data_IF_737626119906
#
_entry.id   IF_737626119906
#
_cell.length_a   1.000
_cell.length_b   1.000
_cell.length_c   1.000
_cell.angle_alpha   90.00
_cell.angle_beta   90.00
_cell.angle_gamma   90.00
#
_symmetry.space_group_name_H-M   'P 1'
#
loop_
_entity.id
_entity.type
_entity.pdbx_description
1 polymer ?
#
# COMPACT_ATOMS: atom_id res chain seq x y z
N UNK A 1 -46.14 30.04 -12.52
CA UNK A 1 -45.87 28.91 -12.47
C UNK A 1 -47.59 28.79 -11.48
N UNK A 2 -48.19 28.14 -12.01
CA UNK A 2 -49.40 27.41 -11.47
C UNK A 2 -49.77 27.23 -9.77
N UNK A 3 -50.33 28.01 -9.11
CA UNK A 3 -51.00 27.62 -7.81
C UNK A 3 -50.84 26.14 -7.34
N UNK A 4 -51.18 24.91 -8.28
CA UNK A 4 -51.52 23.48 -8.11
C UNK A 4 -49.77 23.02 -8.33
N UNK A 5 -48.83 23.58 -8.68
CA UNK A 5 -47.40 23.19 -8.77
C UNK A 5 -46.82 23.67 -7.84
N UNK A 6 -46.72 24.75 -7.10
CA UNK A 6 -46.44 25.58 -5.88
C UNK A 6 -46.71 24.52 -4.50
N UNK A 7 -48.18 23.90 -4.51
CA UNK A 7 -48.76 23.53 -3.80
C UNK A 7 -47.63 21.76 -3.41
N UNK A 8 -47.41 21.32 -4.66
CA UNK A 8 -46.63 20.34 -4.98
C UNK A 8 -44.90 20.06 -4.53
N UNK A 9 -44.47 21.87 -5.01
CA UNK A 9 -43.46 21.96 -4.14
C UNK A 9 -42.92 22.07 -2.56
N UNK A 10 -43.96 22.55 -2.35
CA UNK A 10 -43.86 22.80 -0.98
C UNK A 10 -44.17 21.42 -0.28
N UNK A 11 -44.91 20.73 -0.46
CA UNK A 11 -45.50 19.31 -0.15
C UNK A 11 -43.67 18.47 -0.25
N UNK A 12 -43.30 19.14 -1.09
CA UNK A 12 -41.55 17.87 -1.51
C UNK A 12 -40.65 18.73 -0.41
N UNK A 13 -40.48 20.11 -0.76
CA UNK A 13 -39.72 20.66 0.48
C UNK A 13 -40.15 20.47 2.05
N UNK A 14 -41.51 20.37 2.43
CA UNK A 14 -41.73 20.04 3.79
C UNK A 14 -41.23 18.34 3.99
N UNK A 15 -41.43 17.58 3.16
CA UNK A 15 -40.71 16.05 3.51
C UNK A 15 -39.61 16.15 3.75
N UNK A 16 -38.24 16.84 2.53
CA UNK A 16 -37.16 16.90 2.17
C UNK A 16 -36.52 17.73 3.67
N UNK A 17 -37.19 18.52 4.74
CA UNK A 17 -36.80 19.10 5.98
C UNK A 17 -36.50 18.44 6.58
N UNK A 18 -37.07 17.39 7.13
CA UNK A 18 -36.43 16.48 7.69
C UNK A 18 -35.08 15.47 7.63
N UNK A 19 -34.54 15.25 6.58
CA UNK A 19 -33.67 14.71 6.33
C UNK A 19 -32.30 15.64 5.29
N UNK A 20 -32.43 16.61 4.90
CA UNK A 20 -31.46 17.69 4.48
C UNK A 20 -31.06 18.84 4.81
N UNK A 21 -30.42 19.33 4.56
CA UNK A 21 -30.20 20.86 5.17
C UNK A 21 -31.21 22.13 4.58
N UNK A 22 -31.40 22.91 5.02
CA UNK A 22 -31.89 24.12 4.10
C UNK A 22 -31.28 24.34 2.88
N UNK A 23 -30.22 24.52 2.92
CA UNK A 23 -29.33 24.95 1.42
C UNK A 23 -29.58 23.63 0.36
N UNK A 24 -29.63 22.72 0.98
CA UNK A 24 -29.57 21.31 -0.22
C UNK A 24 -30.97 21.14 -0.72
N UNK A 25 -31.82 21.31 0.20
CA UNK A 25 -33.30 21.40 -0.24
C UNK A 25 -34.01 22.71 -0.89
N UNK A 26 -33.10 23.36 -1.15
CA UNK A 26 -33.42 24.58 -1.68
C UNK A 26 -32.99 24.41 -3.30
N UNK A 27 -31.94 23.76 -3.14
CA UNK A 27 -30.88 23.48 -4.51
C UNK A 27 -32.34 22.34 -5.28
N UNK A 28 -33.02 21.23 -4.78
CA UNK A 28 -33.42 20.33 -5.15
C UNK A 28 -34.81 20.89 -5.70
N UNK A 29 -35.25 21.72 -4.87
CA UNK A 29 -36.74 22.42 -4.94
C UNK A 29 -36.73 23.62 -6.36
N UNK A 30 -35.58 24.04 -6.29
CA UNK A 30 -35.07 25.38 -7.43
C UNK A 30 -34.96 24.17 -9.11
N UNK A 31 -34.09 23.08 -8.92
CA UNK A 31 -33.96 22.23 -9.80
C UNK A 31 -35.51 21.54 -10.51
N UNK A 32 -36.03 21.07 -9.69
CA UNK A 32 -37.62 20.46 -10.32
C UNK A 32 -38.38 21.65 -10.26
N UNK A 33 -38.41 22.49 -9.76
CA UNK A 33 -38.96 24.34 -10.21
C UNK A 33 -38.90 24.23 -11.81
N UNK A 34 -37.27 24.70 -11.80
CA UNK A 34 -37.35 24.83 -13.35
C UNK A 34 -37.40 23.54 -14.43
N UNK A 35 -37.76 22.54 -14.00
CA UNK A 35 -37.72 21.19 -14.88
C UNK A 35 -39.02 21.43 -15.08
N UNK A 36 -39.86 21.74 -13.95
CA UNK A 36 -41.64 21.95 -13.97
C UNK A 36 -42.17 22.72 -14.92
N UNK A 37 -41.42 23.91 -14.91
CA UNK A 37 -41.60 25.18 -15.93
C UNK A 37 -41.15 24.72 -17.18
N UNK A 38 -40.23 24.41 -17.76
CA UNK A 38 -39.71 23.68 -18.78
C UNK A 38 -40.48 23.28 -19.93
N UNK A 39 -41.19 21.79 -18.88
CA UNK A 39 -42.37 20.70 -19.29
C UNK A 39 -43.04 21.22 -19.30
N UNK A 40 -44.01 22.79 -19.06
CA UNK A 40 -45.33 23.63 -19.36
C UNK A 40 -46.16 22.61 -18.75
N UNK A 41 -46.26 22.58 -17.62
CA UNK A 41 -46.76 21.34 -16.41
C UNK A 41 -47.82 22.49 -15.61
N UNK A 42 -48.95 22.40 -15.32
CA UNK A 42 -49.95 23.47 -14.87
C UNK A 42 -50.41 23.03 -13.76
N UNK A 43 -50.80 21.53 -13.85
CA UNK A 43 -51.56 20.97 -13.06
C UNK A 43 -51.47 19.84 -11.92
N UNK A 44 -51.48 20.00 -10.82
CA UNK A 44 -50.66 18.57 -9.89
C UNK A 44 -50.80 17.20 -10.06
N UNK A 45 -52.04 16.57 -11.17
CA UNK A 45 -51.97 15.16 -11.68
C UNK A 45 -51.10 14.84 -12.96
N UNK A 46 -51.04 16.18 -13.53
CA UNK A 46 -49.83 16.34 -14.70
C UNK A 46 -48.07 16.49 -14.19
N UNK A 47 -48.20 16.94 -13.02
CA UNK A 47 -47.14 16.42 -12.10
C UNK A 47 -46.65 14.89 -11.50
N UNK A 48 -48.12 14.67 -10.74
CA UNK A 48 -47.86 13.43 -10.34
C UNK A 48 -47.59 12.34 -11.58
N UNK A 49 -48.33 12.88 -12.76
CA UNK A 49 -47.80 11.51 -13.80
C UNK A 49 -46.73 11.69 -14.18
N UNK A 50 -45.64 12.94 -13.86
CA UNK A 50 -44.09 12.90 -14.97
C UNK A 50 -42.98 12.07 -13.51
N UNK A 51 -43.63 13.30 -12.67
CA UNK A 51 -41.96 12.38 -11.25
C UNK A 51 -43.00 11.63 -10.67
N UNK A 52 -43.67 11.25 -10.43
CA UNK A 52 -44.23 10.39 -9.22
C UNK A 52 -45.21 11.96 -8.31
N UNK A 53 -45.39 10.96 -7.21
CA UNK A 53 -46.43 11.35 -5.86
C UNK A 53 -44.93 12.42 -5.24
N UNK A 54 -45.29 13.37 -4.64
CA UNK A 54 -44.07 14.08 -4.12
C UNK A 54 -43.10 13.55 -2.92
N UNK A 55 -44.35 12.20 -2.08
CA UNK A 55 -43.24 10.77 -1.05
C UNK A 55 -42.40 10.16 -2.25
N UNK A 56 -42.80 9.89 -3.08
CA UNK A 56 -42.04 9.09 -4.09
C UNK A 56 -41.01 9.80 -4.96
N UNK A 57 -41.17 10.79 -5.03
CA UNK A 57 -39.94 11.64 -5.58
C UNK A 57 -39.05 12.07 -4.04
N UNK A 58 -39.36 12.32 -3.25
CA UNK A 58 -38.81 12.43 -2.02
C UNK A 58 -37.98 10.87 -1.51
N UNK A 59 -38.19 10.22 -2.11
CA UNK A 59 -37.73 8.84 -1.44
C UNK A 59 -36.58 8.21 -2.69
N UNK A 60 -36.59 9.00 -3.50
CA UNK A 60 -36.08 9.16 -4.57
C UNK A 60 -34.48 9.85 -4.52
N UNK A 61 -34.93 11.25 -4.71
CA UNK A 61 -33.43 12.23 -3.89
C UNK A 61 -33.00 12.16 -3.01
N UNK A 62 -33.73 11.39 -1.93
CA UNK A 62 -32.80 10.98 -0.64
C UNK A 62 -31.78 9.65 -1.10
N UNK A 63 -32.05 8.90 -1.58
CA UNK A 63 -31.28 7.71 -2.05
C UNK A 63 -30.20 8.04 -2.82
N UNK A 64 -30.20 9.56 -3.84
CA UNK A 64 -29.30 9.64 -4.59
C UNK A 64 -28.50 10.63 -4.27
N UNK A 65 -28.66 11.23 -2.83
CA UNK A 65 -27.71 11.96 -2.24
C UNK A 65 -27.17 11.68 -1.25
N UNK A 66 -27.77 9.99 -0.57
CA UNK A 66 -26.94 9.04 0.01
C UNK A 66 -26.03 8.30 -0.12
N UNK A 67 -25.86 8.43 -1.93
CA UNK A 67 -24.66 7.33 -2.60
C UNK A 67 -23.72 8.50 -2.83
N UNK A 68 -24.14 9.89 -2.92
CA UNK A 68 -22.78 10.86 -2.59
C UNK A 68 -22.53 11.18 -1.84
N UNK A 69 -23.05 11.16 -0.95
CA UNK A 69 -22.21 11.72 0.62
C UNK A 69 -21.52 10.51 0.97
N UNK A 70 -21.31 9.34 0.62
CA UNK A 70 -20.61 8.39 0.85
C UNK A 70 -18.93 8.30 -0.41
N UNK A 71 -19.33 9.25 -1.19
CA UNK A 71 -18.33 9.44 -2.28
C UNK A 71 -17.14 10.46 -1.73
N UNK A 72 -17.96 11.69 -0.88
CA UNK A 72 -17.11 12.86 -1.39
C UNK A 72 -16.24 12.88 0.31
N UNK A 73 -15.81 11.75 1.03
CA UNK A 73 -14.48 11.75 2.05
C UNK A 73 -13.87 10.64 2.29
N UNK A 74 -13.51 10.29 0.89
CA UNK A 74 -12.83 8.74 0.62
C UNK A 74 -11.43 9.38 0.07
N UNK A 75 -10.47 10.55 0.40
CA UNK A 75 -9.19 10.56 -0.01
C UNK A 75 -8.59 10.45 1.22
N UNK A 76 -8.85 8.74 1.78
CA UNK A 76 -7.68 8.24 2.26
C UNK A 76 -7.36 6.53 2.34
N UNK A 77 -6.09 5.56 2.23
CA UNK A 77 -5.93 4.87 1.95
C UNK A 77 -6.64 3.20 1.67
N UNK A 78 -6.26 3.01 0.87
CA UNK A 78 -6.55 1.13 0.80
C UNK A 78 -5.93 0.69 1.78
N UNK A 79 -6.70 -0.18 2.80
CA UNK A 79 -6.39 -1.18 3.02
C UNK A 79 -7.77 -1.39 4.32
N UNK A 80 -9.04 -1.25 3.70
CA UNK A 80 -10.37 -1.26 4.83
C UNK A 80 -11.83 -1.90 4.04
N UNK A 81 -11.22 -2.89 3.29
CA UNK A 81 -12.28 -3.54 2.73
C UNK A 81 -12.89 -5.35 3.88
N UNK A 82 -11.60 -5.58 4.26
CA UNK A 82 -12.09 -6.72 5.37
C UNK A 82 -13.28 -6.46 6.57
N UNK A 83 -13.34 -5.26 6.92
CA UNK A 83 -14.38 -4.72 8.14
C UNK A 83 -15.07 -4.53 7.92
N UNK A 84 -15.61 -3.64 6.69
CA UNK A 84 -16.95 -3.16 6.24
C UNK A 84 -18.13 -3.99 5.99
N UNK A 85 -17.67 -5.39 5.80
CA UNK A 85 -18.69 -6.07 5.82
C UNK A 85 -19.29 -7.30 6.55
N UNK A 86 -18.87 -6.65 8.35
CA UNK A 86 -19.44 -7.38 9.01
C UNK A 86 -20.20 -6.46 9.86
N UNK A 87 -20.13 -5.30 9.73
CA UNK A 87 -20.74 -4.23 10.54
C UNK A 87 -21.82 -3.56 10.21
N UNK A 88 -22.64 -3.87 8.96
CA UNK A 88 -23.68 -3.52 8.06
C UNK A 88 -25.15 -4.75 8.74
N UNK A 89 -25.17 -5.68 9.58
CA UNK A 89 -26.32 -6.07 10.45
C UNK A 89 -26.19 -6.01 11.80
N UNK A 90 -25.84 -4.99 12.10
CA UNK A 90 -26.33 -4.98 14.04
C UNK A 90 -27.28 -3.20 14.03
N UNK A 91 -28.12 -3.23 13.63
CA UNK A 91 -29.12 -2.22 14.52
C UNK A 91 -28.69 -2.44 16.31
N UNK A 92 -28.90 -0.87 16.20
CA UNK A 92 -29.03 -0.59 17.80
C UNK A 92 -27.97 -0.51 19.27
N UNK A 93 -26.65 -1.52 18.71
CA UNK A 93 -25.15 -1.56 19.76
C UNK A 93 -24.45 -0.91 19.00
N UNK A 94 -24.82 0.01 17.70
CA UNK A 94 -23.48 0.29 16.69
C UNK A 94 -22.89 0.97 17.28
N UNK A 95 -23.30 2.30 18.30
CA UNK A 95 -22.63 3.42 18.85
C UNK A 95 -20.87 3.34 19.84
N UNK A 96 -21.55 2.03 20.64
CA UNK A 96 -20.61 1.78 21.39
C UNK A 96 -19.70 0.55 20.85
N UNK A 97 -19.94 -0.04 20.08
CA UNK A 97 -18.98 -1.13 19.35
C UNK A 97 -18.21 0.20 17.91
N UNK A 98 -18.89 1.19 17.67
CA UNK A 98 -18.30 2.03 16.49
C UNK A 98 -17.14 2.60 17.95
N UNK A 99 -17.99 3.43 19.01
CA UNK A 99 -16.69 4.10 20.38
C UNK A 99 -15.61 3.02 20.07
N UNK A 100 -15.77 1.86 20.56
CA UNK A 100 -14.71 0.78 20.80
C UNK A 100 -13.92 0.62 19.96
N UNK A 101 -14.34 0.57 18.42
CA UNK A 101 -13.41 0.58 17.31
C UNK A 101 -12.21 1.56 17.08
N UNK A 102 -12.97 3.14 17.36
CA UNK A 102 -12.46 4.16 17.32
C UNK A 102 -11.04 4.59 18.53
N UNK A 103 -11.63 4.29 19.76
CA UNK A 103 -10.74 3.71 20.60
C UNK A 103 -9.55 2.54 20.26
N UNK A 104 -10.34 1.46 19.60
CA UNK A 104 -8.98 0.13 19.39
C UNK A 104 -8.44 0.91 17.94
N UNK A 105 -8.96 2.08 16.90
CA UNK A 105 -8.01 2.29 15.89
C UNK A 105 -6.97 3.46 16.19
N UNK A 106 -7.18 4.34 17.22
CA UNK A 106 -6.66 5.27 18.48
C UNK A 106 -5.81 4.67 19.00
N UNK A 107 -5.62 3.14 19.36
CA UNK A 107 -4.23 2.40 20.44
C UNK A 107 -4.19 1.99 19.47
N UNK A 108 -4.33 1.51 18.07
CA UNK A 108 -3.64 1.05 16.90
C UNK A 108 -2.43 1.79 16.29
N UNK A 109 -3.08 3.16 16.40
CA UNK A 109 -2.08 3.95 15.36
C UNK A 109 -0.50 4.50 16.50
N UNK A 110 -0.76 4.30 18.01
CA UNK A 110 0.82 4.73 18.46
C UNK A 110 1.47 3.45 18.54
N UNK A 111 1.11 2.24 18.14
CA UNK A 111 1.84 1.07 17.89
C UNK A 111 2.41 0.83 16.55
N UNK A 112 1.76 1.48 15.51
CA UNK A 112 1.99 1.69 14.23
C UNK A 112 3.36 2.40 13.88
N UNK A 113 3.75 3.54 14.84
CA UNK A 113 4.57 4.17 14.31
C UNK A 113 6.23 3.85 14.92
N UNK A 114 6.27 3.14 16.11
CA UNK A 114 7.34 2.22 16.61
C UNK A 114 6.87 1.20 15.35
N UNK A 115 6.25 0.62 15.06
CA UNK A 115 6.39 -0.68 14.05
C UNK A 115 6.93 -0.19 12.75
N UNK A 116 6.47 0.64 12.34
CA UNK A 116 6.95 1.17 11.34
C UNK A 116 8.60 1.95 11.57
N UNK A 117 8.71 2.49 11.97
CA UNK A 117 10.02 2.63 12.85
C UNK A 117 11.53 1.78 12.74
N UNK A 118 10.65 0.39 13.52
CA UNK A 118 11.26 -0.61 13.50
C UNK A 118 11.63 -1.51 11.99
N UNK A 119 10.71 -1.22 11.48
CA UNK A 119 11.04 -2.10 9.58
C UNK A 119 11.73 -1.28 9.01
N UNK A 120 11.66 -0.19 9.23
CA UNK A 120 12.64 0.92 8.44
C UNK A 120 13.66 1.11 9.14
N UNK A 121 14.07 0.64 10.34
CA UNK A 121 15.49 0.15 10.71
C UNK A 121 16.09 -0.75 10.24
N UNK A 122 15.15 -2.16 10.36
CA UNK A 122 15.63 -3.31 10.00
C UNK A 122 16.13 -3.46 8.32
N UNK A 123 15.38 -2.94 7.53
CA UNK A 123 15.57 -2.53 6.37
C UNK A 123 16.85 -1.97 6.20
N UNK A 124 16.94 -0.46 6.36
CA UNK A 124 18.45 0.08 6.69
C UNK A 124 19.35 -0.44 7.41
N UNK A 125 19.54 -1.01 8.07
CA UNK A 125 20.49 -1.75 8.90
C UNK A 125 20.76 -3.05 8.06
N UNK A 126 19.65 -3.95 6.99
CA UNK A 126 20.13 -4.96 6.25
C UNK A 126 20.57 -4.07 5.10
N UNK A 127 20.66 -3.04 4.51
CA UNK A 127 21.33 -2.22 3.09
C UNK A 127 22.64 -1.91 3.68
N UNK A 128 22.87 -1.58 4.70
CA UNK A 128 24.39 -1.25 5.06
C UNK A 128 25.43 -2.42 5.67
N UNK A 129 24.79 -3.46 6.54
CA UNK A 129 25.21 -5.15 6.21
C UNK A 129 25.84 -5.36 4.99
N UNK A 130 24.85 -5.57 4.29
CA UNK A 130 24.94 -6.01 2.01
C UNK A 130 26.23 -4.89 1.68
N UNK A 131 25.88 -3.75 1.80
CA UNK A 131 26.94 -2.94 1.81
C UNK A 131 28.33 -2.26 2.23
N UNK A 132 28.24 -3.19 3.37
CA UNK A 132 29.61 -3.48 4.11
C UNK A 132 30.67 -4.55 4.13
N UNK A 133 29.23 -5.69 3.62
CA UNK A 133 29.99 -6.78 3.12
C UNK A 133 30.87 -6.96 1.73
N UNK A 134 29.78 -6.18 0.75
CA UNK A 134 30.56 -5.67 -0.40
C UNK A 134 31.48 -5.17 -0.63
N UNK A 135 31.53 -4.03 0.60
CA UNK A 135 32.95 -3.25 0.37
C UNK A 135 34.30 -3.66 0.63
N UNK A 136 33.85 -4.55 2.27
CA UNK A 136 34.85 -5.53 2.63
C UNK A 136 35.77 -6.78 1.47
N UNK A 137 34.54 -7.28 0.59
CA UNK A 137 35.32 -7.95 -0.56
C UNK A 137 36.23 -7.55 -1.17
N UNK A 138 35.66 -6.61 -1.85
CA UNK A 138 36.07 -5.42 -2.52
C UNK A 138 37.72 -4.51 -2.50
N UNK A 139 37.72 -4.67 -0.85
CA UNK A 139 38.64 -4.02 -0.29
C UNK A 139 40.03 -5.34 -0.04
N UNK A 140 39.17 -6.65 0.24
CA UNK A 140 40.15 -7.34 0.14
C UNK A 140 41.14 -8.45 -0.70
N UNK A 141 39.55 -8.14 -1.94
CA UNK A 141 40.62 -8.12 -3.22
C UNK A 141 41.95 -7.47 -3.96
N UNK A 142 41.49 -6.03 -3.27
CA UNK A 142 42.29 -5.09 -3.52
C UNK A 142 44.11 -4.82 -2.90
N UNK A 143 43.74 -5.45 -1.26
CA UNK A 143 45.07 -5.76 -0.90
C UNK A 143 45.86 -6.88 -0.74
N UNK A 144 45.19 -7.82 -1.55
CA UNK A 144 45.69 -9.10 -2.19
C UNK A 144 46.41 -8.52 -3.30
N UNK A 145 46.02 -7.81 -3.67
CA UNK A 145 46.49 -7.55 -5.25
C UNK A 145 47.56 -6.73 -5.23
N UNK A 146 47.52 -5.97 -4.19
CA UNK A 146 48.63 -4.71 -4.17
C UNK A 146 49.90 -5.50 -3.31
N UNK A 147 49.33 -6.42 -2.19
CA UNK A 147 50.44 -6.87 -1.36
C UNK A 147 51.34 -8.20 -2.55
N UNK A 148 50.59 -8.57 -3.21
CA UNK A 148 51.35 -9.39 -4.35
C UNK A 148 52.16 -8.95 -5.56
N UNK A 149 51.89 -7.37 -6.06
CA UNK A 149 52.57 -6.93 -7.18
C UNK A 149 54.17 -6.48 -5.88
N UNK A 150 53.89 -6.14 -5.09
CA UNK A 150 55.00 -5.00 -3.77
C UNK A 150 55.85 -6.62 -3.64
N UNK A 151 55.49 -7.64 -3.29
CA UNK A 151 56.29 -9.23 -3.28
C UNK A 151 56.97 -9.35 -4.14
N UNK A 152 56.41 -9.25 -5.36
CA UNK A 152 56.75 -9.48 -7.07
C UNK A 152 57.99 -8.42 -6.97
N UNK A 153 57.86 -7.16 -6.49
CA UNK A 153 58.68 -5.95 -7.03
C UNK A 153 60.26 -6.26 -6.00
N UNK A 154 59.76 -6.69 -4.50
CA UNK A 154 60.95 -6.70 -3.80
C UNK A 154 61.95 -8.23 -3.96
N UNK A 155 60.94 -9.33 -4.36
CA UNK A 155 61.59 -10.77 -4.96
C UNK A 155 62.52 -10.58 -6.33
N UNK A 156 62.25 -9.42 -7.75
CA UNK A 156 62.98 -9.44 -8.62
C UNK A 156 64.29 -8.60 -8.07
N UNK A 157 64.40 -7.64 -6.91
CA UNK A 157 65.38 -6.73 -6.51
C UNK A 157 66.22 -7.80 -5.82
N UNK A 158 65.68 -8.88 -4.73
CA UNK A 158 66.55 -9.54 -3.96
C UNK A 158 67.76 -10.79 -5.21
N UNK A 159 67.35 -10.82 -6.45
CA UNK A 159 67.22 -11.97 -6.63
C UNK A 159 68.98 -12.07 -6.56
N UNK A 160 69.54 -11.25 -6.70
CA UNK A 160 71.36 -10.97 -6.77
C UNK A 160 71.28 -11.10 -5.40
N UNK A 161 71.46 -10.31 -4.54
CA UNK A 161 71.89 -10.32 -3.06
C UNK A 161 71.56 -11.71 -2.35
N UNK A 162 70.54 -12.46 -2.18
CA UNK A 162 70.00 -13.36 -1.68
C UNK A 162 69.03 -14.64 -2.39
N UNK A 163 69.07 -15.68 -3.14
CA UNK A 163 68.49 -16.38 -3.57
C UNK A 163 67.45 -16.77 -3.03
N UNK A 164 67.55 -17.38 -1.99
CA UNK A 164 66.71 -18.06 -1.07
C UNK A 164 65.60 -16.75 -1.02
N UNK A 165 65.32 -15.77 -0.64
CA UNK A 165 64.38 -14.65 -0.08
C UNK A 165 63.80 -14.16 -1.06
N UNK A 166 64.65 -14.26 -2.25
CA UNK A 166 63.75 -13.60 -3.61
C UNK A 166 62.83 -14.70 -4.55
N UNK A 167 63.02 -15.75 -4.11
CA UNK A 167 62.43 -17.30 -4.21
C UNK A 167 60.91 -17.21 -3.41
N UNK A 168 61.24 -16.92 -2.64
CA UNK A 168 60.18 -16.52 -1.83
C UNK A 168 59.04 -15.94 -1.99
N UNK A 169 59.84 -14.76 -1.89
CA UNK A 169 58.90 -13.42 -1.90
C UNK A 169 58.23 -13.17 -3.63
N UNK A 170 58.93 -13.91 -4.35
CA UNK A 170 58.21 -14.29 -5.80
C UNK A 170 57.53 -15.21 -5.95
N UNK A 171 57.53 -16.23 -5.03
CA UNK A 171 56.28 -17.92 -4.56
C UNK A 171 55.28 -16.92 -4.13
N UNK A 172 55.41 -16.13 -3.00
CA UNK A 172 54.20 -15.25 -2.49
C UNK A 172 53.42 -14.58 -3.27
N UNK A 173 53.93 -13.50 -4.26
CA UNK A 173 53.68 -12.80 -5.22
C UNK A 173 52.86 -13.62 -6.50
N UNK A 174 53.61 -14.63 -7.20
CA UNK A 174 52.49 -15.21 -7.53
C UNK A 174 51.16 -16.16 -7.17
N UNK A 175 51.78 -17.04 -6.01
CA UNK A 175 50.56 -17.17 -5.29
C UNK A 175 49.21 -16.50 -4.75
N UNK A 176 49.48 -15.33 -4.48
CA UNK A 176 48.35 -13.91 -4.46
C UNK A 176 48.30 -13.89 -5.67
N UNK A 177 48.91 -13.85 -6.80
CA UNK A 177 48.05 -13.56 -8.07
C UNK A 177 47.29 -14.87 -8.63
N UNK A 178 47.58 -15.52 -7.89
CA UNK A 178 46.53 -17.21 -7.89
C UNK A 178 45.51 -17.11 -6.90
N UNK A 179 45.82 -16.64 -5.92
CA UNK A 179 44.69 -16.35 -5.06
C UNK A 179 43.95 -15.36 -5.58
N UNK A 180 43.75 -14.27 -6.30
CA UNK A 180 42.82 -13.18 -6.74
C UNK A 180 41.94 -14.15 -8.08
N UNK A 181 42.50 -14.85 -8.50
CA UNK A 181 41.67 -15.74 -10.14
C UNK A 181 40.61 -16.99 -8.98
N UNK A 182 41.24 -17.25 -7.45
CA UNK A 182 40.06 -17.79 -7.22
C UNK A 182 39.11 -16.87 -5.68
N UNK A 183 39.46 -15.53 -5.75
CA UNK A 183 39.17 -14.54 -5.21
C UNK A 183 37.77 -13.83 -5.85
N UNK A 184 37.68 -14.02 -7.42
CA UNK A 184 37.54 -13.11 -7.98
C UNK A 184 35.82 -13.98 -8.23
N UNK A 185 35.97 -14.84 -8.40
CA UNK A 185 34.55 -15.84 -8.23
C UNK A 185 34.16 -15.79 -6.66
N UNK A 186 34.58 -16.24 -6.05
CA UNK A 186 34.19 -15.62 -4.24
C UNK A 186 33.78 -14.13 -4.29
N UNK A 187 34.15 -13.48 -4.67
CA UNK A 187 33.53 -11.94 -4.36
C UNK A 187 32.05 -12.01 -5.47
N UNK A 188 32.12 -12.76 -6.53
CA UNK A 188 30.75 -12.81 -7.13
C UNK A 188 29.39 -13.74 -6.53
N UNK A 189 30.23 -14.62 -5.71
CA UNK A 189 29.42 -15.71 -5.06
C UNK A 189 28.69 -14.56 -4.27
N UNK A 190 29.64 -14.06 -3.29
CA UNK A 190 28.99 -13.45 -2.15
C UNK A 190 27.91 -12.10 -2.55
N UNK A 191 28.25 -11.61 -3.52
CA UNK A 191 27.28 -10.24 -4.47
C UNK A 191 26.32 -11.28 -4.74
N UNK A 192 26.46 -12.04 -5.39
CA UNK A 192 25.15 -12.94 -5.41
C UNK A 192 24.24 -13.83 -3.94
N UNK A 193 24.58 -14.04 -3.09
CA UNK A 193 24.49 -14.10 -2.02
C UNK A 193 23.46 -13.08 -1.17
N UNK A 194 24.70 -11.98 -1.01
CA UNK A 194 23.97 -10.74 -0.49
C UNK A 194 22.73 -10.50 -1.57
N UNK A 195 22.52 -10.16 -2.63
CA UNK A 195 21.57 -9.96 -3.48
C UNK A 195 20.25 -11.12 -2.63
N UNK A 196 20.53 -12.43 -2.58
CA UNK A 196 19.67 -13.63 -1.76
C UNK A 196 19.51 -12.95 -0.61
N UNK A 197 20.30 -12.74 0.50
CA UNK A 197 19.88 -12.18 1.80
C UNK A 197 18.52 -11.09 2.02
N UNK A 198 18.85 -10.31 1.01
CA UNK A 198 17.44 -8.98 0.49
C UNK A 198 16.23 -9.86 0.31
N UNK A 199 16.26 -10.92 -0.31
CA UNK A 199 15.29 -10.77 -1.01
C UNK A 199 14.46 -12.23 -0.16
N UNK A 200 15.97 -12.82 0.74
CA UNK A 200 14.81 -13.61 2.04
C UNK A 200 14.43 -12.63 2.97
N UNK A 201 15.06 -11.45 3.43
CA UNK A 201 14.86 -10.70 4.55
C UNK A 201 13.04 -10.11 3.77
N UNK A 202 13.04 -9.62 2.79
CA UNK A 202 11.92 -9.13 2.17
C UNK A 202 10.70 -10.17 2.09
N UNK A 203 11.03 -11.36 1.75
CA UNK A 203 10.28 -12.33 2.23
C UNK A 203 10.08 -13.00 3.04
N UNK A 204 10.78 -12.52 4.40
CA UNK A 204 10.77 -13.06 5.72
C UNK A 204 9.45 -12.12 6.56
N UNK A 205 9.98 -10.50 6.39
CA UNK A 205 9.08 -9.75 6.67
C UNK A 205 7.51 -9.96 5.62
N UNK A 206 7.31 -10.08 4.36
CA UNK A 206 6.23 -9.70 3.80
C UNK A 206 5.50 -11.09 4.51
N UNK A 207 5.89 -12.95 4.81
CA UNK A 207 5.48 -14.05 5.12
C UNK A 207 4.96 -13.45 6.83
N UNK A 208 5.83 -12.34 7.63
CA UNK A 208 5.34 -12.17 9.01
C UNK A 208 4.12 -11.51 9.05
N UNK A 209 4.08 -10.45 8.14
CA UNK A 209 2.61 -9.88 7.47
C UNK A 209 1.26 -9.76 7.57
N UNK A 210 1.78 -10.72 6.36
CA UNK A 210 0.98 -11.73 4.92
C UNK A 210 0.48 -13.27 5.67
N UNK A 211 0.39 -13.34 6.85
CA UNK A 211 0.12 -14.82 7.35
C UNK A 211 -1.02 -14.88 7.98
N UNK A 212 -2.31 -14.82 7.10
CA UNK A 212 -3.49 -15.10 7.14
C UNK A 212 -4.25 -14.93 5.43
N UNK A 213 -3.73 -16.21 5.46
CA UNK A 213 -4.21 -16.92 3.67
C UNK A 213 -4.70 -18.16 4.20
N UNK A 214 -5.76 -19.27 4.53
CA UNK A 214 -5.50 -20.01 4.68
C UNK A 214 -5.70 -20.27 2.65
N UNK A 215 -5.49 -21.54 2.45
CA UNK A 215 -5.00 -22.41 0.93
C UNK A 215 -6.91 -22.75 0.91
N UNK A 216 -7.58 -22.42 0.03
CA UNK A 216 -9.01 -22.83 -0.06
C UNK A 216 -8.39 -24.06 -0.87
N UNK A 217 -7.99 -25.73 -0.68
CA UNK A 217 -8.62 -26.65 -1.45
C UNK A 217 -9.47 -26.61 -2.27
N UNK A 218 -9.69 -26.35 -3.45
CA UNK A 218 -10.30 -26.47 -4.59
C UNK A 218 -10.13 -28.18 -5.10
N UNK A 219 -11.20 -29.24 -4.08
CA UNK A 219 -11.36 -30.55 -4.69
C UNK A 219 -12.30 -30.50 -4.87
N UNK A 220 -13.42 -31.28 -5.81
CA UNK A 220 -14.30 -32.02 -6.75
C UNK A 220 -14.80 -31.36 -7.58
N UNK A 221 -14.16 -32.47 -9.02
CA UNK A 221 -15.23 -33.72 -9.59
C UNK A 221 -15.83 -32.93 -10.32
N UNK A 222 -16.10 -33.87 -11.53
CA UNK A 222 -17.22 -33.96 -12.25
C UNK A 222 -16.75 -33.06 -13.60
N UNK A 223 -16.20 -33.48 -14.53
CA UNK A 223 -16.93 -34.43 -15.27
C UNK A 223 -16.30 -35.32 -16.26
N UNK A 224 -16.96 -36.46 -16.10
CA UNK A 224 -17.02 -37.94 -16.74
C UNK A 224 -17.95 -38.09 -17.65
N UNK A 225 -18.33 -38.18 -18.65
CA UNK A 225 -19.41 -39.11 -19.33
C UNK A 225 -21.05 -38.81 -19.22
#
# INVERSE_FOLDING_TARGET
MARDVQQYLDELKNRLAGHLTAEEIDDVVEFYAEYLQDAGLVTKSEVESRLGTPKQLTHKVLADYSINADESNSEFSSNDQAVKEKIQKQDGRSNVMLIWLVILGIASTPLTIPLALAVLAVLFAGMLTVGALLFAAVVMVGTVFVLSVIAIYIGIMMVLTNANVALFYLGVGVTGLGALFIGIPIAISVLKWAVAMIAIAISWLYRKITKKQPKVKGDNHEETN
#
